data_IF_450008085679
#
_entry.id   IF_450008085679
#
_cell.length_a   1.000
_cell.length_b   1.000
_cell.length_c   1.000
_cell.angle_alpha   90.00
_cell.angle_beta   90.00
_cell.angle_gamma   90.00
#
_symmetry.space_group_name_H-M   'P 1'
#
loop_
_entity.id
_entity.type
_entity.pdbx_description
1 polymer ?
#
# COMPACT_ATOMS: atom_id res chain seq x y z
N UNK A 1 -6.34 22.92 -17.49
CA UNK A 1 -7.53 23.10 -17.06
C UNK A 1 -7.70 21.32 -16.83
N UNK A 2 -7.25 20.26 -17.41
CA UNK A 2 -7.53 18.76 -16.95
C UNK A 2 -7.56 18.79 -15.40
N UNK A 3 -6.38 19.75 -14.49
CA UNK A 3 -6.59 19.17 -13.25
C UNK A 3 -7.98 20.15 -12.72
N UNK A 4 -8.19 20.90 -13.28
CA UNK A 4 -9.26 21.78 -12.94
C UNK A 4 -11.06 21.28 -12.75
N UNK A 5 -10.95 20.57 -14.20
CA UNK A 5 -12.03 19.31 -14.53
C UNK A 5 -11.38 18.07 -13.17
N UNK A 6 -10.32 17.74 -13.10
CA UNK A 6 -10.37 16.58 -11.92
C UNK A 6 -11.02 16.79 -10.97
N UNK A 7 -10.60 18.09 -10.40
CA UNK A 7 -10.89 18.62 -9.05
C UNK A 7 -12.34 18.94 -8.83
N UNK A 8 -13.02 19.13 -9.85
CA UNK A 8 -14.67 19.63 -9.53
C UNK A 8 -15.18 18.04 -9.76
N UNK A 9 -14.43 16.55 -10.44
CA UNK A 9 -14.86 15.70 -10.02
C UNK A 9 -14.79 14.79 -8.46
N UNK A 10 -13.94 15.36 -8.25
CA UNK A 10 -13.18 14.37 -6.53
C UNK A 10 -14.33 15.20 -5.79
N UNK A 11 -14.65 16.63 -5.96
CA UNK A 11 -15.48 17.13 -4.51
C UNK A 11 -16.86 16.63 -5.34
N UNK A 12 -17.28 16.71 -5.89
CA UNK A 12 -18.62 15.74 -6.35
C UNK A 12 -18.92 14.68 -5.44
N UNK A 13 -17.63 13.37 -6.00
CA UNK A 13 -17.64 12.26 -5.21
C UNK A 13 -17.46 12.10 -3.59
N UNK A 14 -16.54 13.20 -3.24
CA UNK A 14 -16.75 13.66 -1.92
C UNK A 14 -17.84 14.56 -1.59
N UNK A 15 -18.74 14.37 -1.70
CA UNK A 15 -19.82 15.51 -1.35
C UNK A 15 -20.50 14.95 -0.26
N UNK A 16 -20.77 13.54 -0.44
CA UNK A 16 -21.73 12.81 0.56
C UNK A 16 -21.16 11.59 1.29
N UNK A 17 -19.92 11.84 1.52
CA UNK A 17 -19.30 10.84 2.10
C UNK A 17 -18.43 11.10 3.29
N UNK A 18 -18.66 10.25 4.79
CA UNK A 18 -18.13 10.51 6.00
C UNK A 18 -17.00 10.49 6.42
N UNK A 19 -16.36 9.61 5.34
CA UNK A 19 -14.83 9.19 5.67
C UNK A 19 -14.45 8.57 4.33
N UNK A 20 -13.17 9.32 4.46
CA UNK A 20 -12.21 9.18 3.52
C UNK A 20 -10.78 8.64 4.06
N UNK A 21 -10.66 7.67 3.51
CA UNK A 21 -9.45 7.15 3.99
C UNK A 21 -8.65 7.17 2.82
N UNK A 22 -7.00 7.33 3.13
CA UNK A 22 -5.83 7.74 2.52
C UNK A 22 -4.74 6.72 3.00
N UNK A 23 -4.52 6.01 1.32
CA UNK A 23 -3.25 5.03 2.16
C UNK A 23 -1.79 5.53 2.24
N UNK A 24 -1.52 5.55 3.33
CA UNK A 24 -0.56 6.29 3.61
C UNK A 24 1.23 6.30 3.19
N UNK A 25 1.45 5.46 2.77
CA UNK A 25 2.02 5.06 1.60
C UNK A 25 1.82 5.54 0.11
N UNK A 26 2.45 5.96 -0.41
CA UNK A 26 1.96 6.78 -2.05
C UNK A 26 0.91 7.80 -2.28
N UNK A 27 0.38 8.13 -1.09
CA UNK A 27 -0.34 9.21 -1.01
C UNK A 27 -0.09 10.31 -0.18
N UNK A 28 0.58 10.22 1.20
CA UNK A 28 1.00 10.86 2.16
C UNK A 28 2.09 11.10 2.24
N UNK A 29 3.31 10.14 1.98
CA UNK A 29 4.36 10.30 2.48
C UNK A 29 5.61 10.94 0.96
N UNK A 30 6.06 11.16 1.38
CA UNK A 30 7.22 11.63 -0.13
C UNK A 30 8.33 10.13 0.77
N UNK A 31 8.43 9.28 0.31
CA UNK A 31 9.13 8.24 -0.16
C UNK A 31 10.94 8.67 -0.30
N UNK A 32 11.93 8.58 0.58
CA UNK A 32 13.22 8.60 0.37
C UNK A 32 13.84 7.83 -0.55
N UNK A 33 13.05 7.00 -1.47
CA UNK A 33 12.98 5.69 -2.07
C UNK A 33 12.34 5.69 -3.71
N UNK A 34 13.22 5.57 -4.79
CA UNK A 34 12.65 5.58 -6.14
C UNK A 34 11.86 4.70 -6.38
N UNK A 35 12.03 3.39 -5.74
CA UNK A 35 11.24 1.85 -6.22
C UNK A 35 11.10 1.67 -4.56
N UNK A 36 9.62 0.90 -4.31
CA UNK A 36 9.08 0.52 -3.56
C UNK A 36 9.73 -0.13 -2.65
N UNK A 37 10.51 -1.37 -3.52
CA UNK A 37 11.32 -2.27 -3.21
C UNK A 37 13.16 -2.31 -2.79
N UNK A 38 13.24 -0.45 -2.95
CA UNK A 38 14.64 -0.46 -2.48
C UNK A 38 14.68 -0.31 -1.33
N UNK A 39 13.94 0.25 -0.44
CA UNK A 39 13.74 -0.06 1.06
C UNK A 39 13.81 -1.59 1.38
N UNK A 40 13.48 -3.01 0.93
CA UNK A 40 14.32 -4.02 1.11
C UNK A 40 15.70 -3.78 0.82
N UNK A 41 16.10 -3.82 -0.13
CA UNK A 41 17.39 -3.70 -0.43
C UNK A 41 18.26 -2.67 1.32
N UNK A 42 17.48 -1.77 1.03
CA UNK A 42 18.55 -0.90 2.45
C UNK A 42 18.32 -1.68 3.80
N UNK A 43 17.27 -2.37 4.30
CA UNK A 43 16.88 -2.88 5.43
C UNK A 43 17.97 -4.42 5.19
N UNK A 44 18.21 -4.94 4.57
CA UNK A 44 18.74 -6.27 3.88
C UNK A 44 20.22 -5.63 4.17
N UNK A 45 21.07 -4.49 3.58
CA UNK A 45 22.49 -4.27 4.13
C UNK A 45 22.49 -4.00 5.56
N UNK A 46 21.20 -2.95 6.12
CA UNK A 46 21.00 -2.65 7.31
C UNK A 46 21.49 -3.41 8.70
N UNK A 47 20.57 -4.40 8.47
CA UNK A 47 20.52 -5.89 8.98
C UNK A 47 21.54 -6.90 8.84
N UNK A 48 22.31 -6.29 7.98
CA UNK A 48 23.34 -8.01 7.55
C UNK A 48 22.11 -9.11 6.64
N UNK A 49 20.99 -8.98 6.13
CA UNK A 49 20.56 -10.08 5.84
C UNK A 49 20.27 -10.45 4.65
N UNK A 50 21.70 -11.21 4.33
CA UNK A 50 21.57 -11.70 2.65
C UNK A 50 20.29 -12.22 2.48
N UNK A 51 19.88 -12.20 0.88
CA UNK A 51 18.63 -12.16 0.38
C UNK A 51 17.26 -11.98 1.19
N UNK A 52 17.56 -11.03 2.01
CA UNK A 52 16.62 -10.55 2.32
C UNK A 52 15.32 -9.97 1.63
N UNK A 53 16.16 -9.04 0.54
CA UNK A 53 14.98 -8.20 -0.28
C UNK A 53 14.28 -9.26 -1.52
N UNK A 54 15.28 -10.17 -1.80
CA UNK A 54 15.00 -11.04 -3.14
C UNK A 54 13.81 -11.72 -2.49
N UNK A 55 14.17 -12.46 -0.86
CA UNK A 55 13.00 -13.20 -0.72
C UNK A 55 11.67 -12.35 -0.21
N UNK A 56 11.66 -11.15 0.02
CA UNK A 56 10.38 -10.40 0.29
C UNK A 56 9.67 -10.30 -1.18
N UNK A 57 10.60 -9.88 -1.83
CA UNK A 57 10.00 -9.49 -3.39
C UNK A 57 9.36 -11.01 -4.01
N UNK A 58 9.60 -11.91 -3.66
CA UNK A 58 8.94 -13.19 -4.08
C UNK A 58 7.78 -13.53 -3.00
N UNK A 59 7.97 -13.41 -2.04
CA UNK A 59 6.90 -13.62 -1.33
C UNK A 59 5.43 -12.59 -1.44
N UNK A 60 5.89 -11.19 -2.00
CA UNK A 60 4.67 -10.22 -2.43
C UNK A 60 4.42 -10.47 -3.97
N UNK A 61 4.53 -11.12 -4.82
CA UNK A 61 4.90 -11.11 -6.06
C UNK A 61 3.76 -12.42 -5.84
N UNK A 62 3.89 -13.57 -4.74
CA UNK A 62 3.32 -14.87 -4.77
C UNK A 62 2.33 -14.66 -4.69
N UNK A 63 1.71 -13.33 -3.26
CA UNK A 63 0.52 -13.12 -2.46
C UNK A 63 -0.19 -12.19 -3.94
N UNK A 64 0.36 -11.36 -4.42
CA UNK A 64 -0.48 -10.88 -5.61
C UNK A 64 -1.13 -11.61 -6.60
N UNK A 65 -0.33 -12.98 -6.67
CA UNK A 65 -0.58 -13.74 -7.95
C UNK A 65 -1.70 -14.47 -7.27
N UNK A 66 -1.69 -14.66 -5.99
CA UNK A 66 -2.60 -16.10 -5.85
C UNK A 66 -3.77 -15.25 -5.03
N UNK A 67 -3.83 -14.21 -4.03
CA UNK A 67 -4.45 -13.82 -3.46
C UNK A 67 -5.63 -12.79 -4.59
N UNK A 68 -5.58 -12.86 -5.77
CA UNK A 68 -6.13 -12.64 -7.01
C UNK A 68 -7.57 -13.38 -6.69
N UNK A 69 -7.14 -14.74 -6.47
CA UNK A 69 -8.32 -15.82 -6.38
C UNK A 69 -8.76 -16.24 -4.78
N UNK A 70 -8.37 -15.89 -4.14
CA UNK A 70 -9.22 -15.61 -2.77
C UNK A 70 -9.27 -14.48 -1.66
N UNK A 71 -10.27 -13.85 -1.33
CA UNK A 71 -10.68 -12.59 -0.88
C UNK A 71 -9.53 -12.41 0.83
N UNK A 72 -8.92 -11.65 0.74
CA UNK A 72 -7.83 -11.40 1.78
C UNK A 72 -8.96 -12.00 3.36
N UNK A 73 -7.93 -12.73 4.09
CA UNK A 73 -8.61 -13.14 5.19
C UNK A 73 -9.82 -11.92 6.09
N UNK A 74 -10.58 -11.63 6.43
CA UNK A 74 -11.36 -10.85 7.22
C UNK A 74 -10.28 -10.64 8.00
N UNK A 75 -9.42 -9.19 8.41
CA UNK A 75 -8.72 -8.90 9.33
C UNK A 75 -9.41 -9.17 10.75
N UNK A 76 -7.83 -9.21 11.47
CA UNK A 76 -8.14 -9.71 12.87
C UNK A 76 -8.79 -8.85 14.17
N UNK A 77 -9.35 -7.52 13.55
CA UNK A 77 -9.71 -7.01 14.35
C UNK A 77 -11.34 -7.03 14.19
N UNK A 78 -11.92 -7.92 14.42
CA UNK A 78 -13.10 -8.21 14.43
C UNK A 78 -13.02 -8.90 15.86
N UNK A 79 -12.00 -9.35 16.58
CA UNK A 79 -11.62 -10.21 17.62
C UNK A 79 -11.83 -9.59 18.90
N UNK A 80 -11.93 -7.91 18.82
CA UNK A 80 -11.92 -7.34 19.98
C UNK A 80 -12.91 -6.23 20.06
N UNK A 81 -14.05 -6.63 19.53
CA UNK A 81 -15.31 -6.42 19.39
C UNK A 81 -16.51 -7.25 20.45
N UNK A 82 -16.65 -7.25 21.86
CA UNK A 82 -17.00 -7.56 22.95
C UNK A 82 -17.72 -6.70 23.53
#
# INVERSE_FOLDING_TARGET
>A
MAYQFLLEKIKVVCKDVSVISFDIFDTLLLRPYVRPTDLFLHLEYLHNKPNYAMARIRAEQYVRSTLATTPPPLSRYETHKA
#
